data_IF_066276862416
#
_entry.id   IF_066276862416
#
_cell.length_a   1.000
_cell.length_b   1.000
_cell.length_c   1.000
_cell.angle_alpha   90.00
_cell.angle_beta   90.00
_cell.angle_gamma   90.00
#
_symmetry.space_group_name_H-M   'P 1'
#
loop_
_entity.id
_entity.type
_entity.pdbx_description
1 polymer ?
#
# COMPACT_ATOMS: atom_id res chain seq x y z
N UNK A 1 59.29 -22.65 -31.90
CA UNK A 1 58.22 -23.01 -30.67
C UNK A 1 57.28 -21.81 -30.17
N UNK A 2 56.81 -21.22 -31.10
CA UNK A 2 56.21 -19.69 -30.44
C UNK A 2 54.49 -19.60 -31.71
N UNK A 3 53.58 -20.20 -30.54
CA UNK A 3 52.15 -20.62 -30.74
C UNK A 3 51.35 -19.69 -29.82
N UNK A 4 50.14 -18.67 -30.17
CA UNK A 4 49.05 -18.25 -29.40
C UNK A 4 49.38 -16.74 -28.34
N UNK A 5 49.09 -16.16 -28.46
CA UNK A 5 48.28 -14.87 -28.10
C UNK A 5 47.23 -13.76 -28.93
N UNK A 6 46.91 -14.41 -29.88
CA UNK A 6 45.74 -13.67 -30.82
C UNK A 6 44.45 -14.41 -30.45
N UNK A 7 44.47 -14.64 -29.91
CA UNK A 7 42.76 -15.81 -29.58
C UNK A 7 41.93 -15.19 -28.46
N UNK A 8 42.61 -14.33 -27.54
CA UNK A 8 41.68 -13.90 -26.74
C UNK A 8 41.01 -12.63 -26.45
N UNK A 9 41.89 -11.91 -27.86
CA UNK A 9 41.42 -10.40 -28.00
C UNK A 9 40.00 -10.83 -28.78
N UNK A 10 39.83 -11.27 -29.55
CA UNK A 10 38.10 -11.70 -30.40
C UNK A 10 37.01 -12.12 -29.54
N UNK A 11 37.45 -12.85 -28.52
CA UNK A 11 36.10 -13.22 -27.30
C UNK A 11 35.86 -12.27 -26.69
N UNK A 12 36.59 -11.67 -26.24
CA UNK A 12 36.45 -10.03 -25.50
C UNK A 12 35.90 -8.73 -26.21
N UNK A 13 35.93 -9.06 -27.79
CA UNK A 13 35.50 -7.86 -28.56
C UNK A 13 33.57 -8.29 -28.79
N UNK A 14 33.87 -10.10 -29.11
CA UNK A 14 32.56 -10.47 -29.29
C UNK A 14 31.40 -10.00 -27.96
N UNK A 15 31.91 -10.40 -26.86
CA UNK A 15 31.36 -10.53 -25.57
C UNK A 15 30.81 -9.22 -24.96
N UNK A 16 31.63 -7.97 -25.94
CA UNK A 16 31.35 -6.51 -25.55
C UNK A 16 30.10 -5.81 -26.55
N UNK A 17 30.25 -6.34 -27.33
CA UNK A 17 29.14 -6.37 -28.57
C UNK A 17 27.85 -6.94 -28.49
N UNK A 18 27.36 -8.36 -28.15
CA UNK A 18 27.17 -8.79 -27.30
C UNK A 18 25.82 -7.90 -26.47
N UNK A 19 26.52 -7.32 -25.62
CA UNK A 19 26.10 -6.75 -24.71
C UNK A 19 25.57 -5.52 -24.97
N UNK A 20 25.92 -4.52 -26.12
CA UNK A 20 25.44 -3.21 -26.14
C UNK A 20 24.11 -3.87 -27.16
N UNK A 21 23.79 -5.01 -27.60
CA UNK A 21 22.55 -5.03 -28.87
C UNK A 21 21.19 -5.76 -28.11
N UNK A 22 21.76 -5.51 -26.37
CA UNK A 22 20.13 -6.26 -25.60
C UNK A 22 19.96 -4.87 -25.13
N UNK A 23 20.24 -3.89 -25.05
CA UNK A 23 19.55 -2.35 -24.24
C UNK A 23 18.44 -2.18 -25.12
N UNK A 24 17.41 -2.12 -24.62
CA UNK A 24 15.96 -1.12 -25.53
C UNK A 24 16.14 -0.03 -25.47
N UNK A 25 15.71 0.58 -26.77
CA UNK A 25 16.24 1.79 -26.99
C UNK A 25 15.30 3.17 -25.90
N UNK A 26 15.41 3.10 -24.88
CA UNK A 26 14.07 4.41 -24.71
C UNK A 26 15.64 5.15 -23.51
N UNK A 27 16.35 6.33 -23.89
CA UNK A 27 16.45 7.40 -23.10
C UNK A 27 18.11 7.09 -23.36
N UNK A 28 18.53 6.68 -24.35
CA UNK A 28 20.22 6.82 -25.40
C UNK A 28 20.03 8.92 -25.28
N UNK A 29 19.48 9.17 -24.14
CA UNK A 29 20.58 10.66 -24.59
C UNK A 29 20.18 11.66 -22.82
N UNK A 30 20.64 11.55 -21.85
CA UNK A 30 20.19 12.52 -20.98
C UNK A 30 21.55 12.33 -20.08
N UNK A 31 22.96 12.22 -21.16
CA UNK A 31 24.19 12.02 -20.34
C UNK A 31 24.41 13.17 -19.92
N UNK A 32 24.06 14.01 -19.15
CA UNK A 32 24.31 15.55 -18.02
C UNK A 32 23.98 15.69 -16.89
N UNK A 33 24.35 14.98 -16.04
CA UNK A 33 24.29 15.34 -14.76
C UNK A 33 24.82 14.69 -14.06
N UNK A 34 26.09 14.84 -13.94
CA UNK A 34 27.36 14.38 -13.40
C UNK A 34 27.50 14.83 -11.59
N UNK A 35 26.13 13.77 -11.13
CA UNK A 35 26.05 13.44 -9.67
C UNK A 35 27.53 13.74 -9.03
N UNK A 36 28.00 14.44 -7.37
CA UNK A 36 29.07 14.42 -6.95
C UNK A 36 30.15 15.51 -7.43
N UNK A 37 29.97 16.79 -6.99
CA UNK A 37 31.17 17.63 -6.79
C UNK A 37 31.78 18.43 -8.26
N UNK A 38 30.45 19.36 -9.05
CA UNK A 38 31.49 20.21 -9.75
C UNK A 38 30.40 22.04 -9.54
N UNK A 39 31.37 23.30 -9.06
CA UNK A 39 31.36 24.12 -9.39
C UNK A 39 30.15 24.59 -10.71
N UNK A 40 29.22 24.87 -10.55
CA UNK A 40 28.66 25.58 -12.11
C UNK A 40 29.03 26.75 -11.74
N UNK A 41 29.32 27.03 -13.08
CA UNK A 41 29.58 28.80 -13.53
C UNK A 41 28.97 29.59 -13.77
N UNK A 42 27.92 30.09 -12.78
CA UNK A 42 27.16 31.03 -12.86
C UNK A 42 26.54 31.27 -11.97
N UNK A 43 25.54 32.82 -11.55
CA UNK A 43 24.99 32.90 -10.41
C UNK A 43 24.19 31.79 -9.56
N UNK A 44 24.74 31.11 -8.57
CA UNK A 44 23.45 30.08 -7.94
C UNK A 44 22.29 30.25 -8.03
N UNK A 45 21.19 31.31 -7.96
CA UNK A 45 20.36 31.38 -8.34
C UNK A 45 19.70 30.49 -9.98
N UNK A 46 20.47 31.19 -10.92
CA UNK A 46 20.25 30.05 -12.21
C UNK A 46 20.53 28.92 -12.46
N UNK A 47 21.73 28.33 -11.35
CA UNK A 47 22.11 27.25 -10.79
C UNK A 47 20.32 26.04 -10.87
N UNK A 48 20.07 26.81 -9.41
CA UNK A 48 18.89 26.09 -9.01
C UNK A 48 17.94 26.33 -10.46
N UNK A 49 16.93 27.71 -10.48
CA UNK A 49 16.55 27.69 -11.82
C UNK A 49 16.12 26.02 -12.72
N UNK A 50 17.46 25.93 -13.22
CA UNK A 50 17.77 25.10 -13.87
C UNK A 50 17.81 23.34 -13.18
N UNK A 51 18.21 23.32 -12.25
CA UNK A 51 17.91 21.90 -11.64
C UNK A 51 16.70 21.63 -11.19
N UNK A 52 15.60 23.32 -10.69
CA UNK A 52 13.91 22.34 -11.04
C UNK A 52 13.37 22.41 -11.88
N UNK A 53 13.75 23.01 -12.63
CA UNK A 53 13.41 22.62 -14.90
C UNK A 53 13.62 21.37 -14.63
N UNK A 54 14.55 20.67 -14.87
CA UNK A 54 14.94 19.23 -15.01
C UNK A 54 14.46 18.65 -14.33
N UNK A 55 14.07 18.65 -13.00
CA UNK A 55 13.53 17.54 -11.99
C UNK A 55 11.75 17.66 -12.53
N UNK A 56 11.48 18.61 -12.55
CA UNK A 56 9.92 19.00 -13.31
C UNK A 56 9.63 18.38 -14.46
N UNK A 57 11.05 18.05 -15.39
CA UNK A 57 10.98 17.55 -16.57
C UNK A 57 11.17 15.95 -16.46
N UNK A 58 12.22 15.83 -15.08
CA UNK A 58 12.22 13.86 -14.93
C UNK A 58 10.67 13.44 -13.99
N UNK A 59 10.11 14.48 -13.15
CA UNK A 59 8.91 14.07 -12.99
C UNK A 59 7.21 14.17 -14.01
N UNK A 60 7.43 14.33 -15.04
CA UNK A 60 6.61 14.73 -16.37
C UNK A 60 7.32 13.66 -17.17
N UNK A 61 8.08 12.61 -16.94
CA UNK A 61 9.03 11.58 -17.31
C UNK A 61 8.73 10.13 -17.48
N UNK A 62 7.91 10.46 -16.57
CA UNK A 62 7.40 9.14 -15.54
C UNK A 62 6.36 8.41 -16.57
N UNK A 63 6.37 6.95 -16.73
CA UNK A 63 5.73 6.19 -17.82
C UNK A 63 4.43 5.56 -16.67
N UNK A 64 5.18 4.37 -15.53
CA UNK A 64 4.69 3.61 -14.62
C UNK A 64 4.19 4.03 -14.07
N UNK A 65 5.04 4.87 -12.93
CA UNK A 65 5.15 5.01 -11.72
C UNK A 65 4.39 6.58 -11.29
N UNK A 66 3.61 7.18 -12.26
CA UNK A 66 3.13 8.38 -11.74
C UNK A 66 2.46 9.08 -10.72
N UNK A 67 1.77 7.69 -10.44
CA UNK A 67 0.55 8.12 -9.20
C UNK A 67 1.51 8.10 -8.10
N UNK A 68 2.72 7.81 -8.08
CA UNK A 68 3.76 7.67 -6.82
C UNK A 68 3.89 9.54 -6.55
N UNK A 69 3.65 10.63 -7.45
CA UNK A 69 3.52 11.66 -7.35
C UNK A 69 2.09 12.47 -7.45
N UNK A 70 0.89 11.80 -7.31
CA UNK A 70 -0.01 12.36 -7.20
C UNK A 70 -0.57 12.57 -5.66
N UNK A 71 0.19 12.27 -4.64
CA UNK A 71 -0.21 12.66 -3.27
C UNK A 71 0.33 13.96 -2.98
N UNK A 72 -0.78 14.13 -1.81
CA UNK A 72 -0.95 16.03 -1.43
C UNK A 72 0.79 16.44 -0.99
N UNK A 73 1.99 15.91 -0.57
CA UNK A 73 3.21 15.52 -0.51
C UNK A 73 3.71 15.82 -1.09
N UNK A 74 3.58 14.98 -2.55
CA UNK A 74 4.23 15.04 -3.74
C UNK A 74 3.88 16.51 -4.37
N UNK A 75 2.81 16.51 -4.56
CA UNK A 75 1.74 17.59 -5.14
C UNK A 75 2.86 18.97 -4.49
N UNK A 76 2.36 19.09 -3.58
CA UNK A 76 3.10 20.37 -2.62
C UNK A 76 4.67 20.23 -3.01
N UNK A 77 5.95 18.93 -3.14
CA UNK A 77 6.74 19.28 -3.39
C UNK A 77 7.06 19.71 -5.22
N UNK A 78 6.61 19.50 -5.76
CA UNK A 78 6.32 20.01 -7.58
C UNK A 78 5.86 21.39 -7.47
N UNK A 79 4.79 21.58 -6.47
CA UNK A 79 5.08 23.31 -6.48
C UNK A 79 5.93 24.01 -5.94
N UNK A 80 6.55 23.50 -5.06
CA UNK A 80 7.91 24.58 -4.72
C UNK A 80 8.82 24.32 -5.70
N UNK A 81 8.98 23.42 -6.77
CA UNK A 81 10.34 23.25 -7.82
C UNK A 81 9.98 23.99 -8.77
N UNK A 82 8.45 24.11 -9.01
CA UNK A 82 7.69 25.07 -9.89
C UNK A 82 7.83 26.89 -9.63
N UNK A 83 8.11 27.23 -8.24
CA UNK A 83 8.50 28.42 -7.65
C UNK A 83 9.63 28.34 -7.40
N UNK A 84 10.61 28.09 -7.24
CA UNK A 84 12.03 27.64 -7.82
C UNK A 84 12.24 27.89 -8.93
N UNK A 85 11.41 27.37 -9.67
CA UNK A 85 11.96 27.98 -11.48
C UNK A 85 11.38 29.38 -11.71
N UNK A 86 10.29 30.15 -10.90
CA UNK A 86 9.81 31.14 -11.75
C UNK A 86 10.14 32.08 -10.46
N UNK A 87 11.34 32.22 -9.61
CA UNK A 87 12.07 33.26 -8.71
C UNK A 87 11.25 34.28 -7.89
N UNK A 88 9.43 33.58 -7.74
CA UNK A 88 8.93 34.68 -6.97
C UNK A 88 9.57 34.41 -5.03
N UNK A 89 9.86 34.88 -4.33
CA UNK A 89 10.35 34.47 -3.17
C UNK A 89 9.61 34.11 -2.27
N UNK A 90 8.16 35.02 -2.41
CA UNK A 90 7.30 34.71 -1.73
C UNK A 90 6.11 33.39 -1.89
N UNK A 91 6.03 33.04 -2.72
CA UNK A 91 5.72 32.03 -3.17
C UNK A 91 5.97 30.53 -3.14
N UNK A 92 7.70 30.83 -3.15
CA UNK A 92 8.70 29.52 -2.56
C UNK A 92 8.55 29.02 -1.28
N UNK A 93 8.92 30.37 -0.90
CA UNK A 93 9.04 30.15 1.03
C UNK A 93 7.35 29.72 1.27
N UNK A 94 6.01 30.02 0.98
CA UNK A 94 4.90 29.41 0.89
C UNK A 94 4.59 27.81 0.61
N UNK A 95 5.23 27.51 -0.17
CA UNK A 95 4.98 26.29 -1.28
C UNK A 95 6.01 25.50 -0.60
N UNK A 96 7.28 25.83 0.14
CA UNK A 96 8.15 24.86 0.74
C UNK A 96 7.49 24.91 2.13
N UNK A 97 6.47 26.02 2.65
CA UNK A 97 6.24 25.17 4.41
C UNK A 97 5.22 24.70 4.54
N UNK A 98 4.17 24.63 2.93
CA UNK A 98 2.94 23.79 2.84
C UNK A 98 2.96 22.81 2.67
N UNK A 99 4.88 21.70 1.82
CA UNK A 99 5.29 20.62 1.48
C UNK A 99 6.03 20.15 3.30
N UNK A 100 6.70 20.96 3.75
CA UNK A 100 7.23 20.53 5.19
C UNK A 100 6.00 20.20 6.13
N UNK A 101 4.92 20.65 5.98
CA UNK A 101 3.42 20.52 6.39
C UNK A 101 2.69 19.62 6.28
N UNK A 102 2.62 19.33 5.05
CA UNK A 102 2.49 18.31 4.48
C UNK A 102 2.85 16.77 4.61
N UNK A 103 4.16 16.67 4.39
CA UNK A 103 5.13 15.84 5.19
C UNK A 103 5.12 15.14 6.75
N UNK A 104 5.11 16.29 7.07
CA UNK A 104 4.80 16.09 8.89
C UNK A 104 3.06 15.39 8.89
N UNK A 105 2.13 15.68 8.50
CA UNK A 105 0.93 15.66 8.71
C UNK A 105 1.13 14.28 8.15
N UNK A 106 1.24 13.65 7.20
CA UNK A 106 1.13 11.95 6.66
C UNK A 106 2.50 11.35 7.33
N UNK A 107 3.16 11.99 8.60
CA UNK A 107 4.00 11.33 9.08
C UNK A 107 5.14 10.53 9.15
N UNK A 108 5.82 10.81 7.67
CA UNK A 108 7.03 11.05 7.12
C UNK A 108 8.17 11.73 7.88
N UNK A 109 9.40 10.94 8.01
CA UNK A 109 10.67 11.32 8.22
C UNK A 109 11.21 11.98 7.49
N UNK A 110 10.99 11.27 5.96
CA UNK A 110 11.53 11.86 4.82
C UNK A 110 11.07 12.07 3.89
N UNK A 111 11.15 13.01 2.47
CA UNK A 111 10.27 12.69 0.96
C UNK A 111 10.96 11.51 0.64
N UNK A 112 12.20 11.31 0.50
CA UNK A 112 12.14 10.03 -0.03
C UNK A 112 11.93 9.02 0.62
N UNK A 113 11.40 8.60 1.75
CA UNK A 113 10.59 7.88 2.58
C UNK A 113 9.24 7.78 2.04
N UNK A 114 8.43 8.95 2.05
CA UNK A 114 7.28 9.41 1.43
C UNK A 114 7.07 8.84 0.24
N UNK A 115 8.36 9.04 -0.57
CA UNK A 115 8.70 8.20 -2.37
C UNK A 115 8.31 6.80 -2.32
N UNK A 116 9.27 5.98 -2.20
CA UNK A 116 9.37 4.86 -1.45
C UNK A 116 8.22 3.91 -1.53
N UNK A 117 7.42 4.88 0.21
CA UNK A 117 6.27 3.72 0.01
C UNK A 117 5.11 4.26 -0.52
N UNK A 118 4.75 5.38 -1.43
CA UNK A 118 4.23 5.35 -2.71
C UNK A 118 4.38 4.52 -3.20
N UNK A 119 5.84 4.07 -4.03
CA UNK A 119 6.03 3.40 -4.86
C UNK A 119 5.75 1.41 -4.36
N UNK A 120 6.44 1.44 -3.22
CA UNK A 120 5.56 0.03 -2.55
C UNK A 120 4.17 -0.43 -2.62
N UNK A 121 3.81 0.97 -2.07
CA UNK A 121 2.02 1.05 -2.15
C UNK A 121 1.60 0.10 -3.74
N UNK A 122 2.40 0.81 -4.90
CA UNK A 122 1.65 0.89 -6.24
C UNK A 122 0.41 0.85 -6.87
N UNK A 123 -0.04 2.52 -5.95
CA UNK A 123 -1.42 2.76 -5.83
C UNK A 123 -1.80 2.98 -7.37
N UNK A 124 -2.36 2.60 -8.11
CA UNK A 124 -2.99 2.34 -9.28
C UNK A 124 -1.96 2.33 -10.20
N UNK A 125 -0.71 1.61 -10.12
CA UNK A 125 0.05 0.90 -10.98
C UNK A 125 -0.12 -0.27 -11.65
N UNK A 126 -0.84 -0.22 -12.81
CA UNK A 126 -0.88 -1.84 -13.25
C UNK A 126 0.14 -2.74 -13.12
N UNK A 127 1.16 -2.40 -13.80
CA UNK A 127 1.97 -3.63 -13.04
C UNK A 127 2.26 -4.58 -11.45
N UNK A 128 1.83 -3.25 -11.03
CA UNK A 128 1.74 -3.96 -9.53
C UNK A 128 0.34 -4.65 -9.23
N UNK A 129 -0.60 -4.07 -10.20
CA UNK A 129 -1.65 -5.25 -10.19
C UNK A 129 -1.68 -6.28 -10.94
N UNK A 130 -0.51 -6.03 -11.74
CA UNK A 130 -0.64 -8.00 -12.30
C UNK A 130 0.69 -8.77 -11.49
N UNK A 131 1.58 -8.16 -10.95
CA UNK A 131 2.28 -9.13 -10.11
C UNK A 131 1.40 -9.57 -8.85
N UNK A 132 0.71 -8.68 -8.52
CA UNK A 132 -0.17 -9.22 -7.14
C UNK A 132 -1.34 -10.17 -7.51
N UNK A 133 -1.71 -10.18 -8.70
CA UNK A 133 -2.34 -11.50 -9.35
C UNK A 133 -2.04 -12.46 -9.66
N UNK A 134 -0.61 -12.46 -10.30
CA UNK A 134 -0.29 -13.42 -11.22
C UNK A 134 0.74 -14.18 -10.45
N UNK A 135 1.73 -13.87 -9.30
CA UNK A 135 2.88 -14.35 -8.33
C UNK A 135 4.27 -14.51 -8.85
N UNK A 136 3.89 -15.36 -10.01
CA UNK A 136 5.48 -15.94 -11.05
C UNK A 136 5.82 -15.14 -12.01
N UNK A 137 4.99 -13.89 -12.37
CA UNK A 137 5.05 -13.63 -14.00
C UNK A 137 6.25 -12.36 -13.35
N UNK A 138 6.94 -12.15 -13.92
CA UNK A 138 7.77 -10.61 -13.47
C UNK A 138 6.52 -9.89 -15.11
N UNK A 139 6.67 -8.43 -14.50
CA UNK A 139 6.11 -7.71 -15.70
C UNK A 139 6.86 -7.99 -16.90
N UNK A 140 5.92 -7.99 -17.99
CA UNK A 140 6.38 -8.06 -19.08
C UNK A 140 7.67 -7.09 -19.79
N UNK A 141 8.48 -7.79 -20.26
CA UNK A 141 10.13 -7.08 -20.34
C UNK A 141 10.27 -5.56 -20.29
N UNK A 142 9.36 -4.99 -21.24
CA UNK A 142 8.98 -3.53 -21.70
C UNK A 142 8.54 -2.63 -20.20
N UNK A 143 7.58 -3.24 -19.80
CA UNK A 143 6.92 -2.73 -18.74
C UNK A 143 7.93 -2.52 -17.55
N UNK A 144 8.90 -3.59 -17.32
CA UNK A 144 9.97 -4.10 -16.13
C UNK A 144 10.90 -2.97 -16.56
N UNK A 145 11.45 -2.53 -18.12
CA UNK A 145 12.62 -1.65 -18.34
C UNK A 145 11.72 -0.39 -17.98
N UNK A 146 10.53 -0.02 -18.44
CA UNK A 146 9.75 1.42 -18.17
C UNK A 146 9.75 1.80 -16.71
N UNK A 147 9.29 0.73 -15.62
CA UNK A 147 9.44 0.61 -14.43
C UNK A 147 10.99 0.98 -13.95
N UNK A 148 11.63 0.32 -14.32
CA UNK A 148 13.34 0.43 -13.95
C UNK A 148 13.27 2.15 -14.14
N UNK A 149 13.55 2.43 -15.27
CA UNK A 149 13.94 3.63 -15.80
C UNK A 149 12.83 4.70 -14.75
N UNK A 150 11.69 4.45 -14.44
CA UNK A 150 10.72 4.99 -13.72
C UNK A 150 11.67 5.37 -11.92
N UNK A 151 11.71 4.04 -11.92
CA UNK A 151 12.71 4.36 -10.35
C UNK A 151 14.06 5.32 -10.38
N UNK A 152 14.80 4.97 -11.40
CA UNK A 152 16.18 5.67 -11.28
C UNK A 152 15.05 7.38 -11.31
N UNK A 153 14.47 7.51 -11.96
CA UNK A 153 13.95 9.03 -12.08
C UNK A 153 13.19 9.30 -10.57
N UNK A 154 12.49 8.49 -10.21
CA UNK A 154 12.20 8.74 -8.67
C UNK A 154 13.64 8.95 -7.62
N UNK A 155 14.33 8.66 -7.79
CA UNK A 155 15.78 8.37 -6.72
C UNK A 155 16.43 9.96 -7.20
N UNK A 156 16.11 10.53 -8.44
CA UNK A 156 16.69 11.92 -9.21
C UNK A 156 15.67 12.91 -8.07
N UNK A 157 14.84 12.32 -8.10
CA UNK A 157 13.41 13.39 -7.80
C UNK A 157 13.31 13.42 -5.79
N UNK A 158 14.10 12.46 -5.36
CA UNK A 158 13.93 11.98 -3.72
C UNK A 158 15.46 13.06 -3.69
N UNK A 159 15.18 14.41 -3.97
CA UNK A 159 15.95 15.43 -3.22
C UNK A 159 15.93 15.62 -1.07
N UNK A 160 17.18 16.01 -0.89
CA UNK A 160 17.02 15.77 0.32
C UNK A 160 16.63 16.92 1.19
N UNK A 161 16.08 16.99 2.11
CA UNK A 161 15.44 18.37 2.51
C UNK A 161 16.15 19.69 2.97
N UNK A 162 17.51 19.30 3.65
CA UNK A 162 18.96 19.75 3.54
C UNK A 162 19.20 20.47 2.38
N UNK A 163 18.93 19.93 1.11
CA UNK A 163 19.62 20.22 0.03
C UNK A 163 18.42 21.35 -0.31
N UNK A 164 16.93 21.09 -0.10
CA UNK A 164 15.77 21.31 -0.98
C UNK A 164 16.05 23.06 0.17
N UNK A 165 15.82 23.04 1.30
CA UNK A 165 15.96 24.40 2.02
C UNK A 165 17.10 25.15 1.53
N UNK A 166 18.74 24.48 0.95
CA UNK A 166 19.35 25.68 0.57
C UNK A 166 18.98 26.29 -0.51
N UNK A 167 18.45 25.76 -1.64
CA UNK A 167 17.64 26.27 -2.59
C UNK A 167 16.86 27.77 -2.30
N UNK A 168 16.02 27.01 -1.62
CA UNK A 168 15.15 28.04 -1.01
C UNK A 168 15.64 29.12 -0.85
N UNK A 169 17.20 29.25 0.33
CA UNK A 169 17.93 30.13 0.79
C UNK A 169 18.77 30.77 -0.42
N UNK A 170 18.78 30.07 -1.14
CA UNK A 170 19.58 31.18 -2.36
C UNK A 170 18.54 32.04 -3.38
N UNK A 171 17.43 31.72 -3.28
CA UNK A 171 16.15 31.97 -3.98
C UNK A 171 15.67 33.45 -3.12
N UNK A 172 16.43 33.22 -1.47
CA UNK A 172 15.15 34.09 -0.71
C UNK A 172 16.11 35.32 -0.22
N UNK A 173 16.05 36.64 -0.71
CA UNK A 173 16.78 37.76 -0.49
C UNK A 173 16.97 37.72 0.70
N UNK A 174 16.62 37.49 1.79
CA UNK A 174 16.25 37.86 3.54
C UNK A 174 16.58 36.61 4.22
N UNK A 175 17.69 36.59 5.36
CA UNK A 175 17.89 35.29 5.78
C UNK A 175 17.14 34.48 6.47
N UNK A 176 16.94 33.32 6.09
CA UNK A 176 16.08 32.54 6.37
C UNK A 176 16.44 32.10 8.24
N UNK A 177 15.58 32.16 8.88
CA UNK A 177 15.89 31.83 10.53
C UNK A 177 16.27 30.32 10.38
N UNK A 178 17.75 30.56 11.14
CA UNK A 178 18.07 29.35 11.49
C UNK A 178 17.61 27.87 12.12
N UNK A 179 16.25 27.81 12.71
CA UNK A 179 15.54 27.01 13.46
C UNK A 179 14.78 26.15 12.16
N UNK A 180 14.72 26.59 10.91
CA UNK A 180 14.32 26.49 10.20
C UNK A 180 14.93 25.44 9.44
N UNK A 181 16.37 26.16 9.19
CA UNK A 181 17.46 25.33 8.79
C UNK A 181 17.69 23.93 8.98
N UNK A 182 17.68 24.04 10.31
CA UNK A 182 17.93 22.74 11.60
C UNK A 182 16.63 21.70 11.30
N UNK A 183 15.24 22.21 11.47
CA UNK A 183 14.32 21.66 11.37
C UNK A 183 14.26 20.57 10.02
N UNK A 184 14.71 21.40 9.35
CA UNK A 184 14.75 20.36 7.97
C UNK A 184 15.82 19.45 7.44
N UNK A 185 16.73 19.70 8.31
CA UNK A 185 18.04 18.77 8.73
C UNK A 185 17.93 17.39 9.68
N UNK A 186 16.92 18.07 10.71
CA UNK A 186 16.39 16.99 11.34
C UNK A 186 15.20 15.98 11.14
N UNK A 187 14.79 16.59 9.93
CA UNK A 187 14.33 15.52 8.81
C UNK A 187 14.73 13.94 8.79
N UNK A 188 16.11 14.23 8.55
CA UNK A 188 16.66 13.18 8.17
C UNK A 188 17.19 11.87 9.37
N UNK A 189 16.80 11.05 9.66
CA UNK A 189 16.69 9.87 10.71
C UNK A 189 17.52 10.02 11.48
N UNK A 190 16.94 11.02 12.87
CA UNK A 190 17.58 10.69 14.03
C UNK A 190 17.88 9.15 14.19
N UNK A 191 19.80 9.30 14.23
CA UNK A 191 20.75 8.41 14.58
C UNK A 191 20.08 6.59 14.81
N UNK A 192 20.29 6.00 13.25
CA UNK A 192 20.36 4.65 13.48
C UNK A 192 20.73 4.03 14.31
N UNK A 193 20.25 3.49 15.35
CA UNK A 193 20.60 2.70 16.66
C UNK A 193 21.51 1.71 15.70
N UNK A 194 22.56 1.27 16.23
CA UNK A 194 22.95 0.23 15.95
C UNK A 194 22.05 -1.02 15.77
N UNK A 195 21.94 -1.83 15.01
CA UNK A 195 21.20 -2.65 14.85
C UNK A 195 22.09 -4.09 15.71
N UNK A 196 21.15 -4.70 17.39
CA UNK A 196 22.05 -5.50 17.31
C UNK A 196 21.69 -6.72 16.58
N UNK A 197 22.70 -7.21 15.50
CA UNK A 197 23.14 -8.11 14.78
C UNK A 197 22.59 -9.81 15.03
N UNK A 198 22.28 -9.81 16.31
CA UNK A 198 21.65 -11.28 16.33
C UNK A 198 19.79 -11.11 16.13
N UNK A 199 19.81 -11.81 14.77
CA UNK A 199 18.89 -12.24 13.87
C UNK A 199 17.98 -11.51 12.62
N UNK A 200 19.41 -11.96 11.68
CA UNK A 200 18.79 -11.26 10.24
C UNK A 200 18.22 -12.66 9.85
N UNK A 201 17.07 -12.39 9.56
CA UNK A 201 16.18 -13.56 8.77
C UNK A 201 16.60 -13.77 7.66
N UNK A 202 17.40 -14.77 7.33
CA UNK A 202 17.75 -14.73 5.32
C UNK A 202 16.06 -14.69 4.77
N UNK A 203 15.95 -13.35 4.22
CA UNK A 203 14.96 -13.38 3.32
C UNK A 203 15.99 -13.25 1.91
N UNK A 204 16.33 -14.13 1.45
CA UNK A 204 16.75 -14.10 -0.26
C UNK A 204 16.48 -15.85 -0.83
N UNK A 205 15.41 -16.08 -0.33
CA UNK A 205 14.62 -17.34 -1.71
C UNK A 205 13.57 -16.94 -2.24
N UNK A 206 13.86 -16.50 -3.41
CA UNK A 206 12.10 -16.17 -4.51
C UNK A 206 11.17 -17.26 -3.77
N UNK A 207 10.66 -16.99 -3.44
CA UNK A 207 9.29 -17.72 -2.57
C UNK A 207 8.77 -18.65 -3.39
N UNK A 208 9.20 -20.05 -3.27
CA UNK A 208 8.40 -21.22 -3.88
C UNK A 208 7.08 -20.84 -3.95
N UNK A 209 6.26 -21.10 -5.15
CA UNK A 209 4.94 -20.83 -5.49
C UNK A 209 3.77 -20.46 -4.16
N UNK A 210 3.89 -19.07 -3.64
CA UNK A 210 3.39 -18.50 -2.71
C UNK A 210 1.97 -18.36 -3.28
N UNK A 211 0.98 -19.02 -2.85
CA UNK A 211 -0.29 -19.35 -3.66
C UNK A 211 -1.35 -18.20 -3.10
N UNK A 212 -0.95 -17.52 -2.27
CA UNK A 212 -1.65 -16.35 -1.69
C UNK A 212 -1.31 -15.10 -1.23
N UNK A 213 -1.36 -14.20 -1.05
CA UNK A 213 -0.89 -12.68 -0.65
C UNK A 213 -1.05 -13.02 0.98
N UNK A 214 0.27 -12.16 1.46
CA UNK A 214 0.62 -12.60 3.38
C UNK A 214 0.12 -10.99 4.12
N UNK A 215 -0.30 -11.36 4.66
CA UNK A 215 -0.41 -9.25 5.79
C UNK A 215 0.29 -8.40 5.36
N UNK A 216 -0.91 -7.18 5.17
CA UNK A 216 -0.15 -6.09 4.88
C UNK A 216 1.42 -5.91 6.13
N UNK A 217 2.44 -5.37 5.38
CA UNK A 217 3.67 -5.76 6.10
C UNK A 217 3.95 -4.75 7.17
N UNK A 218 4.44 -5.12 8.56
CA UNK A 218 4.86 -4.09 9.59
C UNK A 218 5.49 -2.89 9.14
N UNK A 219 5.38 -1.78 10.17
CA UNK A 219 6.12 -0.72 9.72
C UNK A 219 7.57 -0.81 9.82
N UNK A 220 8.00 -2.35 10.64
CA UNK A 220 9.34 -2.52 10.16
C UNK A 220 9.96 -3.01 8.87
N UNK A 221 9.08 -4.37 9.02
CA UNK A 221 9.09 -4.45 7.25
C UNK A 221 9.07 -3.59 6.25
N UNK A 222 8.09 -3.51 6.66
CA UNK A 222 8.20 -1.47 5.51
C UNK A 222 9.72 -1.44 5.24
N UNK A 223 10.19 -0.76 6.30
CA UNK A 223 11.86 0.07 6.71
C UNK A 223 12.39 -0.55 6.02
N UNK A 224 12.97 -2.51 6.23
CA UNK A 224 13.56 -3.66 5.41
C UNK A 224 13.32 -3.03 3.72
N UNK A 225 12.19 -3.16 3.71
CA UNK A 225 11.48 -3.16 1.86
C UNK A 225 12.54 -2.14 1.41
N UNK A 226 11.95 -0.74 1.67
CA UNK A 226 12.19 0.83 1.90
C UNK A 226 14.10 0.84 1.78
N UNK A 227 14.78 0.27 2.36
CA UNK A 227 16.15 0.16 2.75
C UNK A 227 16.84 -1.09 1.92
N UNK A 228 16.03 -2.10 1.45
CA UNK A 228 16.45 -2.45 -0.12
C UNK A 228 17.32 -1.66 -1.18
N UNK A 229 16.09 -1.45 -1.62
CA UNK A 229 15.61 -0.45 -2.65
C UNK A 229 16.40 0.68 -2.78
N UNK A 230 16.14 1.80 -1.26
CA UNK A 230 17.24 2.84 -1.43
C UNK A 230 18.71 2.87 -0.93
N UNK A 231 19.41 1.56 -1.14
CA UNK A 231 20.39 1.21 -0.28
C UNK A 231 21.33 0.90 -1.74
N UNK A 232 20.76 0.70 -2.69
CA UNK A 232 21.57 0.54 -3.82
C UNK A 232 22.06 1.97 -4.67
N UNK A 233 22.81 1.58 -4.93
CA UNK A 233 23.36 2.92 -6.01
C UNK A 233 22.23 3.16 -6.76
N UNK A 234 21.35 2.52 -7.45
CA UNK A 234 20.39 3.00 -8.56
C UNK A 234 19.31 2.07 -8.02
N UNK A 235 17.80 3.05 -8.11
CA UNK A 235 16.96 2.43 -7.10
C UNK A 235 16.71 1.44 -8.13
N UNK A 236 16.66 0.69 -9.36
CA UNK A 236 16.31 0.53 -10.49
C UNK A 236 16.95 -1.00 -10.30
N UNK A 237 18.27 -1.16 -9.46
CA UNK A 237 19.06 -2.25 -9.21
C UNK A 237 17.87 -3.20 -8.15
N UNK A 238 17.07 -2.53 -7.27
CA UNK A 238 15.94 -2.66 -6.17
C UNK A 238 14.60 -3.01 -6.93
N UNK A 239 14.49 -3.09 -8.08
CA UNK A 239 13.29 -3.76 -9.16
C UNK A 239 12.74 -5.42 -8.49
N UNK A 240 13.53 -6.05 -8.49
CA UNK A 240 13.09 -7.55 -8.32
C UNK A 240 12.66 -7.61 -6.90
N UNK A 241 13.08 -6.67 -5.37
CA UNK A 241 12.89 -6.30 -4.20
C UNK A 241 11.36 -5.98 -4.59
N UNK A 242 11.34 -4.99 -5.10
CA UNK A 242 9.98 -4.22 -5.61
C UNK A 242 8.80 -5.33 -5.79
N UNK A 243 9.22 -5.88 -6.63
CA UNK A 243 8.43 -6.43 -7.74
C UNK A 243 8.22 -8.19 -6.20
N UNK A 244 9.09 -8.60 -5.95
CA UNK A 244 8.63 -9.33 -4.41
C UNK A 244 8.17 -9.06 -3.53
N UNK A 245 7.90 -7.78 -3.16
CA UNK A 245 7.10 -6.78 -2.32
C UNK A 245 5.63 -6.85 -2.98
N UNK A 246 4.95 -6.90 -4.00
CA UNK A 246 4.02 -6.65 -4.60
C UNK A 246 3.52 -8.00 -5.15
N UNK A 247 4.93 -9.04 -4.94
CA UNK A 247 4.06 -10.69 -5.17
C UNK A 247 3.64 -11.04 -3.92
N UNK A 248 4.49 -10.63 -2.60
CA UNK A 248 3.90 -11.38 -1.53
C UNK A 248 3.13 -10.45 -0.43
N UNK A 249 3.09 -8.83 -0.75
CA UNK A 249 1.84 -8.08 0.24
C UNK A 249 0.81 -7.59 -0.82
N UNK A 250 1.00 -7.68 -2.20
CA UNK A 250 0.09 -6.80 -3.10
C UNK A 250 0.32 -5.72 -3.64
N UNK A 251 -0.35 -5.33 -4.03
CA UNK A 251 -0.43 -3.39 -4.02
C UNK A 251 -2.02 -2.87 -3.76
N UNK A 252 -2.02 -0.97 -3.81
CA UNK A 252 -2.65 -0.62 -3.45
C UNK A 252 -3.72 -0.13 -1.76
N UNK A 253 -4.60 -0.24 -1.88
CA UNK A 253 -5.58 -0.39 -0.67
C UNK A 253 -5.57 -1.85 0.09
N UNK A 254 -5.61 -2.71 -0.78
CA UNK A 254 -5.67 -3.85 -0.02
C UNK A 254 -4.03 -4.35 0.33
N UNK A 255 -3.17 -3.57 0.28
CA UNK A 255 -1.80 -4.04 0.21
C UNK A 255 -1.59 -3.01 1.38
N UNK A 256 -2.27 -2.20 2.03
CA UNK A 256 -1.77 -1.25 2.90
C UNK A 256 -2.55 -1.25 4.16
N UNK A 257 -3.93 -2.40 3.87
CA UNK A 257 -4.54 -2.18 4.92
C UNK A 257 -5.12 -3.45 4.93
N UNK A 258 -5.20 -3.82 6.08
CA UNK A 258 -5.99 -5.13 6.50
C UNK A 258 -7.53 -5.55 6.87
N UNK A 259 -8.31 -4.11 7.18
CA UNK A 259 -9.69 -3.18 6.84
C UNK A 259 -9.73 -2.26 6.14
N UNK A 260 -11.19 -2.77 5.60
CA UNK A 260 -11.54 -1.75 4.56
C UNK A 260 -13.44 -1.83 4.87
N UNK A 261 -13.86 -1.06 4.25
CA UNK A 261 -15.02 -0.44 3.86
C UNK A 261 -15.32 -0.34 2.35
N UNK A 262 -16.64 -0.79 2.51
CA UNK A 262 -17.38 -0.90 0.86
C UNK A 262 -18.60 0.65 1.33
N UNK A 263 -18.13 1.33 0.25
CA UNK A 263 -19.18 3.14 0.86
C UNK A 263 -19.13 3.27 -0.84
N UNK A 264 -20.30 4.14 -1.13
CA UNK A 264 -20.26 4.45 -2.77
C UNK A 264 -19.52 3.45 -3.69
N UNK A 265 -19.78 2.24 -3.87
CA UNK A 265 -19.85 1.84 -5.31
C UNK A 265 -18.41 1.18 -4.98
N UNK A 266 -17.27 1.50 -4.09
CA UNK A 266 -15.74 1.59 -3.86
C UNK A 266 -15.48 1.05 -2.79
N UNK A 267 -13.52 0.47 -2.12
CA UNK A 267 -12.82 0.03 -1.34
C UNK A 267 -12.36 1.23 -0.60
N UNK A 268 -12.38 1.36 0.48
CA UNK A 268 -11.91 2.42 1.10
C UNK A 268 -11.09 1.69 2.62
N UNK A 269 -10.23 2.55 2.84
CA UNK A 269 -9.32 1.88 3.86
C UNK A 269 -9.93 2.73 5.31
N UNK A 270 -10.33 1.43 6.13
CA UNK A 270 -10.89 1.93 6.94
C UNK A 270 -9.90 2.17 8.44
N UNK A 271 -9.78 3.39 8.51
CA UNK A 271 -8.54 3.72 9.82
C UNK A 271 -9.32 3.84 11.44
N UNK A 272 -7.99 3.35 12.02
CA UNK A 272 -8.70 2.99 13.08
C UNK A 272 -9.73 4.01 14.11
N UNK A 273 -9.53 5.41 13.17
CA UNK A 273 -10.61 6.06 14.24
C UNK A 273 -12.30 6.06 12.67
N UNK A 274 -11.65 5.69 11.45
CA UNK A 274 -12.83 5.40 10.19
C UNK A 274 -13.62 3.84 11.44
N UNK A 275 -12.71 3.11 11.93
CA UNK A 275 -13.65 2.00 12.49
C UNK A 275 -14.52 2.79 14.28
N UNK A 276 -13.62 3.47 14.42
CA UNK A 276 -14.58 4.15 15.69
C UNK A 276 -15.79 5.04 14.95
N UNK A 277 -15.56 5.71 14.26
CA UNK A 277 -16.66 6.27 13.36
C UNK A 277 -18.07 5.86 12.68
N UNK A 278 -17.20 4.81 11.82
CA UNK A 278 -18.41 4.17 11.30
C UNK A 278 -19.22 3.09 12.33
N UNK A 279 -18.12 2.87 13.53
CA UNK A 279 -19.11 2.16 14.71
C UNK A 279 -18.95 3.24 15.87
N UNK A 280 -19.31 4.68 15.63
CA UNK A 280 -19.42 5.96 17.01
C UNK A 280 -20.74 5.43 17.15
N UNK A 281 -21.37 4.65 16.56
CA UNK A 281 -23.02 3.58 17.16
C UNK A 281 -22.64 1.92 17.34
N UNK A 282 -21.25 1.82 17.29
CA UNK A 282 -20.70 0.22 17.56
C UNK A 282 -19.42 0.38 18.66
N UNK A 283 -18.68 1.11 18.89
CA UNK A 283 -17.50 1.09 19.67
C UNK A 283 -17.34 1.85 20.32
N UNK A 284 -18.82 2.73 20.91
CA UNK A 284 -18.73 3.20 22.39
C UNK A 284 -19.26 2.33 23.12
N UNK A 285 -19.56 1.15 23.33
CA UNK A 285 -20.07 0.39 24.46
C UNK A 285 -19.19 -0.85 24.70
N UNK A 286 -18.36 -1.38 24.46
CA UNK A 286 -17.62 -2.47 24.85
C UNK A 286 -16.88 -2.36 26.21
N UNK A 287 -17.89 -2.45 27.03
CA UNK A 287 -17.99 -2.56 28.72
C UNK A 287 -18.65 -3.53 29.45
N UNK A 288 -19.25 -4.50 29.03
CA UNK A 288 -20.11 -5.49 29.69
C UNK A 288 -19.54 -7.11 29.65
N UNK A 289 -19.51 -7.08 30.49
CA UNK A 289 -18.58 -8.93 31.01
C UNK A 289 -19.27 -9.84 30.04
N UNK A 290 -20.96 -9.65 30.05
CA UNK A 290 -21.64 -10.75 29.38
C UNK A 290 -21.03 -11.44 28.17
N UNK A 291 -21.02 -10.26 27.14
CA UNK A 291 -21.12 -10.48 25.50
C UNK A 291 -19.73 -11.05 25.11
N UNK A 292 -18.30 -10.74 26.50
CA UNK A 292 -17.14 -11.20 26.73
C UNK A 292 -17.23 -12.83 26.54
N UNK A 293 -18.16 -13.00 27.12
CA UNK A 293 -17.81 -14.88 27.29
C UNK A 293 -18.37 -15.43 26.63
N UNK A 294 -19.43 -15.39 25.77
CA UNK A 294 -20.17 -15.82 24.44
C UNK A 294 -19.40 -15.91 23.64
N UNK A 295 -18.69 -14.96 23.52
CA UNK A 295 -17.36 -14.39 22.41
C UNK A 295 -16.19 -15.31 22.09
N UNK A 296 -15.16 -15.65 23.90
CA UNK A 296 -14.63 -16.31 24.32
C UNK A 296 -14.89 -17.39 23.67
N UNK A 297 -15.40 -18.11 23.86
CA UNK A 297 -16.10 -19.11 23.50
C UNK A 297 -15.83 -19.61 22.30
N UNK A 298 -17.17 -19.16 21.58
CA UNK A 298 -17.13 -19.04 20.36
C UNK A 298 -16.06 -18.35 19.20
N UNK A 299 -15.27 -17.82 19.47
CA UNK A 299 -14.26 -17.29 18.65
C UNK A 299 -13.43 -18.22 18.29
N UNK A 300 -12.94 -18.95 18.92
CA UNK A 300 -12.00 -19.92 18.33
C UNK A 300 -12.16 -20.57 17.04
N UNK A 301 -13.79 -21.41 17.27
CA UNK A 301 -14.47 -22.18 16.26
C UNK A 301 -14.62 -20.70 15.03
N UNK A 302 -14.95 -20.01 15.29
CA UNK A 302 -15.46 -19.12 13.74
C UNK A 302 -13.56 -18.64 13.32
N UNK A 303 -13.19 -18.24 14.22
CA UNK A 303 -11.59 -18.05 13.41
C UNK A 303 -10.89 -19.27 12.79
N UNK A 304 -11.34 -20.18 13.31
CA UNK A 304 -10.99 -21.81 12.37
C UNK A 304 -11.44 -21.84 11.41
N UNK A 305 -12.86 -21.51 11.07
CA UNK A 305 -13.50 -21.91 10.40
C UNK A 305 -13.45 -20.82 8.99
N UNK A 306 -12.71 -19.61 9.44
CA UNK A 306 -12.42 -18.62 8.62
C UNK A 306 -10.91 -18.86 7.91
N UNK A 307 -10.14 -19.45 9.08
CA UNK A 307 -9.47 -19.47 8.22
C UNK A 307 -8.95 -20.94 7.57
N UNK A 308 -9.27 -22.00 7.81
CA UNK A 308 -9.36 -22.94 6.54
C UNK A 308 -9.73 -22.18 5.21
N UNK A 309 -8.66 -23.01 4.65
CA UNK A 309 -8.71 -23.02 2.73
C UNK A 309 -10.00 -22.79 2.32
N UNK A 310 -10.43 -22.10 1.19
CA UNK A 310 -11.87 -22.11 0.26
C UNK A 310 -11.95 -23.25 -0.35
N UNK A 311 -11.03 -23.92 -0.38
CA UNK A 311 -10.92 -25.15 -0.82
C UNK A 311 -11.31 -26.43 -0.34
N UNK A 312 -11.52 -25.75 0.59
CA UNK A 312 -11.86 -27.37 2.00
C UNK A 312 -13.71 -27.11 1.43
N UNK A 313 -13.84 -28.80 1.10
CA UNK A 313 -15.21 -29.03 0.99
C UNK A 313 -16.45 -28.86 2.69
N UNK A 314 -17.36 -27.74 2.47
CA UNK A 314 -17.69 -27.12 3.58
C UNK A 314 -18.75 -26.02 3.45
N UNK A 315 -19.53 -25.52 4.13
CA UNK A 315 -20.11 -24.31 4.30
C UNK A 315 -18.54 -23.23 4.31
N UNK A 316 -18.93 -22.08 3.03
CA UNK A 316 -17.98 -21.08 2.98
C UNK A 316 -18.04 -19.66 3.84
N UNK A 317 -19.35 -19.86 4.36
CA UNK A 317 -19.89 -18.51 4.98
C UNK A 317 -20.35 -19.30 6.18
N UNK A 318 -20.79 -17.98 7.36
CA UNK A 318 -20.89 -17.70 8.53
C UNK A 318 -22.63 -17.18 8.59
N UNK A 319 -23.17 -17.56 9.78
CA UNK A 319 -24.38 -16.96 9.81
C UNK A 319 -24.23 -16.74 11.46
N UNK A 320 -24.50 -15.94 12.04
CA UNK A 320 -24.29 -15.32 13.25
C UNK A 320 -25.46 -14.57 13.82
N UNK A 321 -26.65 -15.22 14.63
CA UNK A 321 -27.50 -14.56 15.19
C UNK A 321 -26.95 -14.26 17.12
N UNK A 322 -27.38 -12.36 17.17
CA UNK A 322 -27.54 -12.39 18.26
C UNK A 322 -28.83 -11.98 18.73
N UNK A 323 -29.43 -11.86 19.99
CA UNK A 323 -30.08 -11.15 20.13
C UNK A 323 -29.93 -9.42 21.50
N UNK A 324 -30.99 -8.32 20.71
CA UNK A 324 -30.57 -7.12 20.58
C UNK A 324 -29.96 -6.56 21.55
N UNK A 325 -30.74 -6.95 23.44
CA UNK A 325 -30.13 -6.66 24.39
C UNK A 325 -28.62 -6.74 24.73
N UNK A 326 -27.99 -7.33 23.77
CA UNK A 326 -26.39 -7.31 23.83
C UNK A 326 -26.15 -5.95 22.34
N UNK A 327 -26.56 -5.16 22.59
CA UNK A 327 -25.45 -4.14 22.11
C UNK A 327 -24.07 -3.97 21.67
N UNK A 328 -22.94 -5.02 22.45
CA UNK A 328 -21.98 -5.32 22.06
C UNK A 328 -21.29 -6.49 21.51
N UNK A 329 -21.74 -7.13 21.02
CA UNK A 329 -21.88 -8.32 19.63
C UNK A 329 -20.70 -7.98 18.77
N UNK A 330 -21.48 -7.18 18.29
CA UNK A 330 -20.72 -6.57 16.77
C UNK A 330 -19.53 -6.44 16.49
N UNK A 331 -19.33 -5.23 17.95
CA UNK A 331 -17.50 -4.62 17.71
C UNK A 331 -16.50 -6.01 18.42
N UNK A 332 -17.24 -6.43 19.19
CA UNK A 332 -16.06 -7.32 19.77
C UNK A 332 -16.50 -8.47 18.77
N UNK A 333 -16.88 -9.09 17.85
CA UNK A 333 -17.01 -10.08 16.76
C UNK A 333 -16.24 -9.60 16.03
N UNK A 334 -16.20 -7.76 15.06
CA UNK A 334 -15.28 -7.52 15.28
C UNK A 334 -13.90 -7.16 15.10
N UNK A 335 -13.73 -7.33 16.77
CA UNK A 335 -12.20 -6.64 16.82
C UNK A 335 -11.75 -8.47 16.65
N UNK A 336 -12.50 -9.64 17.20
CA UNK A 336 -12.15 -10.65 16.99
C UNK A 336 -11.71 -11.24 16.01
N UNK A 337 -12.40 -11.14 14.62
CA UNK A 337 -12.07 -10.97 13.72
C UNK A 337 -10.94 -10.43 12.88
N UNK A 338 -10.67 -9.15 13.08
CA UNK A 338 -9.50 -8.29 13.08
C UNK A 338 -7.90 -9.01 13.86
N UNK A 339 -8.08 -8.89 14.90
CA UNK A 339 -6.74 -9.80 15.49
C UNK A 339 -6.57 -11.08 15.43
N UNK A 340 -7.85 -12.00 15.02
CA UNK A 340 -6.98 -13.56 14.72
C UNK A 340 -7.11 -13.23 13.10
N UNK A 341 -7.30 -12.89 12.28
CA UNK A 341 -7.87 -13.04 10.70
C UNK A 341 -6.26 -11.99 10.10
N UNK A 342 -6.19 -11.05 10.47
CA UNK A 342 -5.26 -9.92 9.87
C UNK A 342 -4.23 -10.40 9.82
N UNK A 343 -3.62 -11.23 11.08
CA UNK A 343 -2.05 -11.49 10.74
C UNK A 343 -1.95 -12.76 10.02
N UNK A 344 -3.19 -13.97 9.71
CA UNK A 344 -3.18 -14.62 8.70
C UNK A 344 -2.78 -13.94 7.39
N UNK A 345 -3.35 -12.74 6.97
CA UNK A 345 -3.40 -12.57 5.53
C UNK A 345 -4.82 -12.10 4.89
N UNK A 346 -5.98 -12.21 5.89
CA UNK A 346 -6.87 -11.92 5.17
C UNK A 346 -7.45 -10.64 5.32
N UNK A 347 -8.31 -10.38 4.49
CA UNK A 347 -8.21 -8.74 4.43
C UNK A 347 -9.91 -8.88 4.92
N UNK A 348 -10.55 -8.01 5.79
CA UNK A 348 -11.26 -7.74 6.26
C UNK A 348 -12.55 -6.93 5.53
N UNK A 349 -13.62 -6.65 5.17
CA UNK A 349 -14.54 -5.87 4.19
C UNK A 349 -15.48 -5.55 5.39
N UNK A 350 -15.97 -4.67 5.81
CA UNK A 350 -17.37 -3.92 6.39
C UNK A 350 -18.41 -3.99 5.02
N UNK A 351 -19.21 -4.69 4.76
CA UNK A 351 -20.35 -4.24 4.13
C UNK A 351 -21.69 -3.18 4.95
N UNK A 352 -22.01 -2.42 4.66
CA UNK A 352 -22.72 -1.95 5.07
C UNK A 352 -24.30 -2.23 4.87
N UNK A 353 -25.20 -2.05 5.34
CA UNK A 353 -26.66 -2.78 4.74
C UNK A 353 -27.19 -2.63 4.10
N UNK A 354 -26.47 -0.50 4.09
CA UNK A 354 -27.38 0.43 2.72
C UNK A 354 -26.50 -0.20 1.35
N UNK A 355 -25.67 -0.62 1.23
CA UNK A 355 -24.89 -0.84 0.31
C UNK A 355 -24.60 -1.97 -0.19
N UNK A 356 -26.11 -3.00 0.22
CA UNK A 356 -26.15 -4.37 0.02
C UNK A 356 -26.92 -4.48 -1.64
N UNK A 357 -27.22 -3.75 -1.98
CA UNK A 357 -27.70 -2.93 -3.52
C UNK A 357 -26.38 -3.18 -4.38
N UNK A 358 -25.51 -2.93 -3.87
CA UNK A 358 -24.47 -2.98 -5.08
C UNK A 358 -23.39 -3.74 -4.56
N UNK A 359 -23.92 -4.77 -3.62
CA UNK A 359 -22.94 -6.11 -3.78
C UNK A 359 -21.94 -7.05 -5.11
N UNK A 360 -23.37 -6.69 -6.08
CA UNK A 360 -22.36 -6.72 -7.37
C UNK A 360 -21.44 -6.14 -8.18
N UNK A 361 -20.95 -5.14 -7.50
CA UNK A 361 -19.97 -4.24 -7.84
C UNK A 361 -18.60 -4.40 -6.66
N UNK A 362 -18.68 -4.85 -5.24
CA UNK A 362 -18.03 -5.74 -4.53
C UNK A 362 -17.60 -6.71 -4.82
N UNK A 363 -18.39 -7.73 -5.27
CA UNK A 363 -17.86 -8.77 -5.84
C UNK A 363 -16.87 -8.45 -6.80
N UNK A 364 -17.35 -7.89 -7.83
CA UNK A 364 -16.36 -7.63 -9.25
C UNK A 364 -14.75 -6.88 -8.63
N UNK A 365 -15.12 -5.92 -7.40
CA UNK A 365 -13.72 -5.48 -7.11
C UNK A 365 -13.02 -6.50 -6.24
N UNK A 366 -13.56 -7.68 -5.50
CA UNK A 366 -12.68 -8.45 -5.06
C UNK A 366 -12.44 -9.47 -5.93
N UNK A 367 -12.41 -9.58 -6.96
CA UNK A 367 -12.59 -10.67 -7.93
C UNK A 367 -10.92 -10.14 -8.45
N UNK A 368 -10.49 -8.63 -8.94
CA UNK A 368 -9.40 -8.16 -9.60
C UNK A 368 -8.61 -9.07 -8.39
N UNK A 369 -8.57 -9.75 -7.22
CA UNK A 369 -7.44 -10.22 -6.59
C UNK A 369 -7.87 -11.35 -6.24
N UNK A 370 -7.20 -12.32 -7.03
CA UNK A 370 -7.28 -14.00 -6.89
C UNK A 370 -6.80 -14.26 -6.00
N UNK A 371 -5.68 -13.83 -5.48
CA UNK A 371 -4.38 -14.37 -4.44
C UNK A 371 -5.00 -13.47 -2.71
N UNK A 372 -5.78 -12.60 -2.77
CA UNK A 372 -6.22 -12.22 -1.60
C UNK A 372 -7.76 -13.20 -1.06
N UNK A 373 -7.25 -13.32 0.31
CA UNK A 373 -8.74 -13.96 0.85
C UNK A 373 -9.32 -12.95 1.98
N UNK A 374 -10.38 -12.44 1.28
CA UNK A 374 -11.37 -11.61 1.68
C UNK A 374 -12.20 -12.28 2.84
N UNK A 375 -12.71 -11.70 3.78
CA UNK A 375 -13.69 -11.85 4.64
C UNK A 375 -14.76 -10.56 4.47
N UNK A 376 -15.83 -11.03 4.25
CA UNK A 376 -16.95 -9.67 3.89
C UNK A 376 -17.53 -9.68 5.38
N UNK A 377 -17.72 -8.98 6.33
CA UNK A 377 -18.60 -9.00 7.55
C UNK A 377 -20.28 -7.74 6.74
N UNK A 378 -20.79 -8.19 6.94
CA UNK A 378 -22.13 -7.63 7.23
C UNK A 378 -23.15 -7.73 8.35
N UNK A 379 -23.31 -6.67 8.50
CA UNK A 379 -24.73 -6.13 9.66
C UNK A 379 -25.92 -5.91 9.54
N UNK A 380 -27.18 -6.81 9.68
CA UNK A 380 -27.97 -6.27 9.82
C UNK A 380 -29.18 -6.93 10.58
N UNK A 381 -30.02 -5.56 10.82
CA UNK A 381 -30.86 -5.79 11.85
C UNK A 381 -32.09 -6.26 11.58
N UNK A 382 -33.25 -7.14 12.20
CA UNK A 382 -34.27 -7.72 11.35
C UNK A 382 -35.63 -6.70 11.13
N UNK A 383 -35.67 -5.31 11.96
CA UNK A 383 -36.63 -4.97 12.44
C UNK A 383 -37.07 -3.93 11.19
N UNK A 384 -36.01 -3.26 11.04
CA UNK A 384 -36.24 -2.11 10.24
C UNK A 384 -36.41 -1.35 8.73
N UNK A 385 -35.71 -2.42 7.88
CA UNK A 385 -35.80 -2.08 6.19
C UNK A 385 -35.90 -3.19 5.77
N UNK A 386 -36.45 -4.66 6.02
CA UNK A 386 -36.35 -5.47 5.20
C UNK A 386 -35.15 -5.97 5.17
N UNK A 387 -34.48 -5.96 6.14
CA UNK A 387 -32.77 -6.52 5.72
C UNK A 387 -32.78 -7.64 5.85
N UNK A 388 -33.81 -8.57 6.51
CA UNK A 388 -33.81 -10.32 6.14
C UNK A 388 -34.24 -10.23 4.50
N UNK A 389 -34.78 -9.59 3.67
CA UNK A 389 -34.49 -10.13 2.41
C UNK A 389 -33.66 -9.22 1.80
N UNK A 390 -32.98 -8.33 1.98
CA UNK A 390 -31.42 -7.84 1.01
C UNK A 390 -30.45 -8.58 1.37
N UNK A 391 -30.12 -9.36 2.98
CA UNK A 391 -29.69 -10.36 3.13
C UNK A 391 -29.37 -11.65 2.54
N UNK A 392 -30.81 -12.26 2.17
CA UNK A 392 -30.95 -13.30 1.62
C UNK A 392 -30.94 -13.22 0.47
N UNK A 393 -30.85 -11.87 -0.59
CA UNK A 393 -30.28 -11.78 -1.89
C UNK A 393 -28.95 -11.91 -1.72
N UNK A 394 -28.08 -11.65 -1.03
CA UNK A 394 -26.88 -11.63 -1.05
C UNK A 394 -26.59 -13.00 -1.19
N UNK A 395 -27.57 -14.58 -1.06
CA UNK A 395 -27.32 -15.69 -1.44
C UNK A 395 -28.25 -15.79 -2.50
N UNK A 396 -29.18 -15.28 -3.02
CA UNK A 396 -29.81 -15.89 -3.65
C UNK A 396 -29.26 -15.30 -5.36
N UNK A 397 -28.08 -14.97 -5.37
CA UNK A 397 -27.19 -14.20 -6.85
C UNK A 397 -26.76 -15.23 -7.38
N UNK A 398 -27.34 -15.78 -8.81
CA UNK A 398 -26.80 -16.95 -9.69
C UNK A 398 -25.34 -16.86 -10.07
N UNK A 399 -24.37 -15.51 -9.18
CA UNK A 399 -23.05 -15.54 -9.93
C UNK A 399 -22.37 -16.51 -8.41
N UNK A 400 -22.82 -16.57 -7.52
CA UNK A 400 -22.17 -16.91 -5.99
C UNK A 400 -21.20 -15.60 -5.75
N UNK A 401 -20.38 -15.93 -4.66
CA UNK A 401 -19.20 -15.32 -4.37
C UNK A 401 -18.28 -16.03 -4.62
N UNK A 402 -17.09 -15.08 -5.29
CA UNK A 402 -15.76 -14.99 -5.66
C UNK A 402 -14.79 -16.18 -4.90
N UNK A 403 -13.82 -17.52 -5.16
CA UNK A 403 -13.49 -18.36 -4.45
C UNK A 403 -12.90 -17.72 -3.29
N UNK A 404 -12.13 -16.69 -3.48
CA UNK A 404 -11.12 -15.43 -2.35
C UNK A 404 -11.90 -14.82 -1.47
N UNK A 405 -13.21 -15.24 -1.60
CA UNK A 405 -14.47 -14.22 -0.52
C UNK A 405 -15.27 -15.50 0.06
N UNK A 406 -14.94 -14.95 1.68
CA UNK A 406 -15.78 -15.33 2.40
C UNK A 406 -16.62 -14.47 3.37
N UNK A 407 -18.08 -15.17 3.73
CA UNK A 407 -18.94 -13.83 4.32
C UNK A 407 -19.34 -14.28 5.56
N UNK A 408 -18.99 -13.12 6.68
CA UNK A 408 -19.84 -13.33 8.02
C UNK A 408 -21.08 -12.25 8.11
N UNK A 409 -22.17 -12.79 8.16
CA UNK A 409 -23.16 -11.92 7.94
C UNK A 409 -24.04 -12.05 9.36
N UNK A 410 -23.96 -11.27 10.07
CA UNK A 410 -24.15 -10.97 11.74
C UNK A 410 -25.80 -10.65 11.84
N UNK A 411 -27.12 -11.15 12.50
CA UNK A 411 -28.15 -10.85 12.50
C UNK A 411 -28.23 -10.67 14.31
N UNK A 412 -29.23 -9.14 14.38
CA UNK A 412 -29.35 -8.66 15.24
C UNK A 412 -30.96 -9.05 15.17
N UNK A 413 -31.63 -9.96 16.23
CA UNK A 413 -32.70 -10.39 16.64
C UNK A 413 -33.13 -9.33 17.65
N UNK A 414 -34.53 -8.91 17.54
CA UNK A 414 -35.12 -8.31 18.63
C UNK A 414 -35.24 -9.39 19.86
N UNK A 415 -35.16 -8.89 21.35
CA UNK A 415 -35.49 -9.52 21.66
C UNK A 415 -37.07 -10.04 22.28
N UNK A 416 -36.96 -11.08 22.64
CA UNK A 416 -37.82 -12.72 22.48
C UNK A 416 -38.43 -12.84 21.31
N UNK A 417 -37.81 -12.11 20.35
CA UNK A 417 -38.13 -13.30 19.24
C UNK A 417 -37.30 -14.73 18.76
N UNK A 418 -38.80 -15.40 18.38
CA UNK A 418 -38.87 -16.69 18.67
C UNK A 418 -36.72 -16.95 17.14
N UNK A 419 -35.80 -18.08 17.59
CA UNK A 419 -34.64 -17.82 17.04
C UNK A 419 -34.52 -18.99 16.24
N UNK A 420 -36.03 -18.93 15.08
CA UNK A 420 -36.07 -19.33 13.54
C UNK A 420 -35.25 -18.45 12.95
N UNK A 421 -33.78 -18.74 12.95
CA UNK A 421 -33.02 -18.43 12.32
C UNK A 421 -33.22 -18.86 10.80
N UNK A 422 -33.51 -18.77 9.58
CA UNK A 422 -33.77 -18.82 8.50
C UNK A 422 -32.70 -19.74 8.17
N UNK A 423 -32.45 -21.20 8.07
CA UNK A 423 -31.10 -21.46 8.13
C UNK A 423 -30.58 -20.96 5.84
N UNK A 424 -29.62 -20.36 5.69
CA UNK A 424 -28.97 -20.59 4.85
C UNK A 424 -28.45 -21.13 4.05
N UNK A 425 -28.37 -22.10 3.14
CA UNK A 425 -27.57 -22.80 2.53
C UNK A 425 -26.27 -22.31 2.49
N UNK A 426 -25.35 -23.29 2.32
CA UNK A 426 -23.98 -22.66 2.43
C UNK A 426 -23.35 -22.11 3.42
N UNK A 427 -24.12 -21.96 4.71
CA UNK A 427 -23.91 -21.15 5.87
C UNK A 427 -23.74 -22.01 7.54
N UNK A 428 -22.61 -22.10 7.82
CA UNK A 428 -22.45 -22.72 9.48
C UNK A 428 -23.38 -21.66 10.00
N UNK A 429 -24.00 -22.08 11.12
CA UNK A 429 -24.62 -21.54 12.10
C UNK A 429 -23.67 -21.59 13.02
N UNK A 430 -23.41 -20.69 14.14
CA UNK A 430 -23.32 -20.09 15.55
C UNK A 430 -24.45 -19.02 16.07
N UNK A 431 -25.67 -20.27 16.67
CA UNK A 431 -25.88 -19.71 18.24
C UNK A 431 -25.06 -19.18 19.07
N UNK A 432 -25.80 -17.49 19.02
CA UNK A 432 -24.58 -16.99 20.42
C UNK A 432 -25.17 -16.34 21.53
#
# INVERSE_FOLDING_TARGET
MTIKCQSFRSARQEAKLLHERERPPCLQSFSALRLIGFNLSGTPRKAVDRLAADLLLVASSLLVSQNALQGKVAQSFLKVLQHLRSGRSEEVLQSYGLFYRELLSAGYCSWQDCLLDEVLAGRGNEAAKQVAAEACLPPGRAVAGALACDLDALQKLSVAESTLVSWVQEQVPSELPTAWISAASNLHPAERRPFDDSASPACTSLPGAATMIEAPPTPAQKQEWREQIAGQWQWSAGLDALVAYWARHGCGLTAAHSTMRFADGSLEALTAQGAKLAGKDLWDLASSEGASSALQHAGPDLLEHFMRPAATQGPRHVQLASVWEEAEVSPLLWQTLVEGLAPSGKRIVLLPTSELQDVHRLKAALSQYPRMAFVVVTEATADRDGGLGKLAALHEEPQGWPENVQVCAHWRLPVGAPPKVRRLPGYRIFDW
#
